data_IF_043658030126
#
_entry.id   IF_043658030126
#
_cell.length_a   1.000
_cell.length_b   1.000
_cell.length_c   1.000
_cell.angle_alpha   90.00
_cell.angle_beta   90.00
_cell.angle_gamma   90.00
#
_symmetry.space_group_name_H-M   'P 1'
#
loop_
_entity.id
_entity.type
_entity.pdbx_description
1 polymer ?
#
# COMPACT_ATOMS: atom_id res chain seq x y z
N UNK A 1 17.47 29.50 -42.50
CA UNK A 1 17.46 28.53 -43.91
C UNK A 1 17.23 27.20 -43.71
N UNK A 2 15.98 26.67 -44.38
CA UNK A 2 14.75 26.90 -44.93
C UNK A 2 13.72 26.64 -44.35
N UNK A 3 12.32 27.93 -44.43
CA UNK A 3 11.10 27.64 -44.10
C UNK A 3 10.64 29.13 -45.04
N UNK A 4 11.05 28.94 -46.51
CA UNK A 4 10.29 30.20 -47.57
C UNK A 4 10.47 29.58 -48.88
N UNK A 5 9.83 28.11 -49.51
CA UNK A 5 9.39 27.93 -50.78
C UNK A 5 8.33 27.15 -51.01
N UNK A 6 7.19 27.88 -50.93
CA UNK A 6 5.93 26.92 -51.52
C UNK A 6 4.86 28.02 -51.70
N UNK A 7 5.15 29.33 -52.47
CA UNK A 7 4.06 30.09 -52.72
C UNK A 7 3.82 30.30 -53.66
N UNK A 8 3.22 30.44 -54.79
CA UNK A 8 3.07 30.64 -56.31
C UNK A 8 2.63 29.11 -57.18
N UNK A 9 1.63 28.67 -57.48
CA UNK A 9 0.77 29.43 -58.05
C UNK A 9 -1.17 28.77 -57.85
N UNK A 10 -2.49 29.54 -58.20
CA UNK A 10 -2.06 30.58 -58.93
C UNK A 10 -3.69 30.61 -59.50
N UNK A 11 -4.58 29.56 -59.29
CA UNK A 11 -6.18 30.38 -60.03
C UNK A 11 -7.30 29.76 -58.98
N UNK A 12 -7.92 30.53 -59.15
CA UNK A 12 -9.26 31.29 -57.96
C UNK A 12 -10.69 30.90 -59.01
N UNK A 13 -12.15 30.32 -57.89
CA UNK A 13 -13.02 31.21 -58.31
C UNK A 13 -13.96 30.41 -57.28
N UNK A 14 -15.39 31.31 -57.15
CA UNK A 14 -15.70 31.83 -56.13
C UNK A 14 -16.91 31.04 -55.74
N UNK A 15 -17.82 31.33 -54.73
CA UNK A 15 -18.75 30.41 -53.33
C UNK A 15 -19.49 30.69 -53.64
N UNK A 16 -20.77 29.88 -53.24
CA UNK A 16 -22.43 29.44 -53.30
C UNK A 16 -22.75 28.80 -52.01
N UNK A 17 -23.49 29.60 -51.39
CA UNK A 17 -24.80 29.30 -50.52
C UNK A 17 -24.91 29.97 -48.73
N UNK A 18 -25.36 30.89 -48.64
CA UNK A 18 -25.81 31.52 -47.23
C UNK A 18 -26.60 31.00 -46.51
N UNK A 19 -27.04 30.96 -45.20
CA UNK A 19 -28.25 30.16 -44.45
C UNK A 19 -29.64 30.94 -44.51
N UNK A 20 -30.74 30.38 -44.38
CA UNK A 20 -31.42 31.31 -44.35
C UNK A 20 -32.40 30.26 -43.26
N UNK A 21 -33.64 31.48 -42.27
CA UNK A 21 -33.86 31.28 -41.30
C UNK A 21 -35.53 30.81 -41.36
N UNK A 22 -35.77 29.77 -40.43
CA UNK A 22 -37.63 29.40 -40.13
C UNK A 22 -37.64 30.19 -39.10
N UNK A 23 -39.12 30.76 -39.58
CA UNK A 23 -39.94 31.59 -38.63
C UNK A 23 -41.03 30.47 -37.87
N UNK A 24 -41.29 31.61 -36.72
CA UNK A 24 -41.94 31.15 -35.65
C UNK A 24 -43.35 31.41 -36.17
N UNK A 25 -44.63 30.42 -35.90
CA UNK A 25 -46.07 30.09 -35.40
C UNK A 25 -46.23 29.11 -34.90
N UNK A 26 -47.32 29.18 -33.95
CA UNK A 26 -47.97 28.19 -33.94
C UNK A 26 -48.36 27.48 -32.38
N UNK A 27 -48.85 27.80 -31.35
CA UNK A 27 -49.00 27.82 -29.78
C UNK A 27 -50.18 26.55 -29.57
N UNK A 28 -49.70 25.20 -28.93
CA UNK A 28 -50.64 24.61 -28.00
C UNK A 28 -49.66 23.68 -26.94
N UNK A 29 -50.23 23.61 -25.96
CA UNK A 29 -49.55 23.20 -24.61
C UNK A 29 -49.65 21.55 -25.03
N UNK A 30 -48.43 20.74 -24.67
CA UNK A 30 -48.13 19.31 -24.37
C UNK A 30 -47.88 19.25 -23.40
N UNK A 31 -48.49 18.39 -22.57
CA UNK A 31 -49.87 17.65 -21.43
C UNK A 31 -48.29 16.87 -20.87
N UNK A 32 -47.74 16.97 -19.44
CA UNK A 32 -46.51 16.04 -19.11
C UNK A 32 -47.47 14.97 -18.63
N UNK A 33 -46.81 13.78 -19.88
CA UNK A 33 -46.50 12.29 -19.48
C UNK A 33 -45.43 11.95 -19.24
N UNK A 34 -44.99 12.40 -17.69
CA UNK A 34 -44.14 11.27 -17.13
C UNK A 34 -44.89 10.61 -15.76
N UNK A 35 -45.85 9.28 -16.64
CA UNK A 35 -45.99 8.48 -15.65
C UNK A 35 -44.17 7.89 -15.64
N UNK A 36 -43.61 7.46 -14.84
CA UNK A 36 -43.01 6.69 -14.34
C UNK A 36 -43.26 4.99 -13.87
N UNK A 37 -43.82 4.90 -15.10
CA UNK A 37 -44.25 3.03 -15.07
C UNK A 37 -42.60 1.93 -14.46
N UNK A 38 -42.58 2.38 -12.94
CA UNK A 38 -41.76 1.61 -12.86
C UNK A 38 -41.90 -0.13 -13.44
N UNK A 39 -40.43 -0.74 -13.22
CA UNK A 39 -40.96 -2.24 -14.31
C UNK A 39 -41.77 -2.88 -13.83
N UNK A 40 -42.51 -3.37 -14.36
CA UNK A 40 -43.70 -4.99 -13.33
C UNK A 40 -42.64 -6.14 -13.50
N UNK A 41 -42.15 -6.50 -12.28
CA UNK A 41 -41.82 -7.77 -11.94
C UNK A 41 -40.53 -7.33 -10.71
N UNK A 42 -40.71 -6.38 -9.99
CA UNK A 42 -39.55 -6.35 -9.15
C UNK A 42 -39.65 -7.20 -7.98
N UNK A 43 -39.04 -8.11 -7.74
CA UNK A 43 -39.07 -8.80 -6.38
C UNK A 43 -38.91 -7.91 -5.50
N UNK A 44 -39.99 -7.42 -4.78
CA UNK A 44 -40.18 -6.97 -3.34
C UNK A 44 -38.86 -7.53 -2.40
N UNK A 45 -38.00 -6.49 -2.02
CA UNK A 45 -36.97 -7.34 -1.45
C UNK A 45 -37.74 -7.15 -0.09
N UNK A 46 -37.51 -8.36 0.94
CA UNK A 46 -38.26 -8.12 2.08
C UNK A 46 -37.95 -7.45 3.32
N UNK A 47 -39.08 -6.84 3.78
CA UNK A 47 -38.70 -5.47 4.76
C UNK A 47 -37.23 -6.29 5.91
N UNK A 48 -37.63 -7.21 6.07
CA UNK A 48 -36.50 -8.06 7.33
C UNK A 48 -35.06 -7.85 6.61
N UNK A 49 -35.09 -8.46 5.30
CA UNK A 49 -33.55 -8.44 4.73
C UNK A 49 -32.95 -7.11 4.73
N UNK A 50 -33.53 -6.49 4.46
CA UNK A 50 -33.16 -4.81 4.68
C UNK A 50 -32.63 -4.52 5.95
N UNK A 51 -33.75 -4.28 6.91
CA UNK A 51 -33.04 -4.16 8.32
C UNK A 51 -32.13 -4.95 8.88
N UNK A 52 -31.63 -6.00 8.57
CA UNK A 52 -30.79 -7.69 8.99
C UNK A 52 -29.68 -6.44 8.00
N UNK A 53 -29.47 -6.64 6.96
CA UNK A 53 -28.50 -6.27 6.41
C UNK A 53 -27.82 -4.84 6.90
N UNK A 54 -28.79 -3.28 7.22
CA UNK A 54 -28.86 -2.23 7.81
C UNK A 54 -28.07 -2.59 9.46
N UNK A 55 -28.38 -3.60 10.32
CA UNK A 55 -28.01 -4.12 11.48
C UNK A 55 -26.15 -4.67 11.15
N UNK A 56 -26.27 -5.35 10.25
CA UNK A 56 -24.34 -5.88 9.71
C UNK A 56 -23.61 -4.39 9.02
N UNK A 57 -24.19 -3.94 8.78
CA UNK A 57 -23.44 -2.24 8.17
C UNK A 57 -23.11 -1.81 9.31
N UNK A 58 -23.85 -1.43 10.36
CA UNK A 58 -23.88 -0.76 11.41
C UNK A 58 -22.74 -1.04 12.44
N UNK A 59 -22.87 -2.61 12.88
CA UNK A 59 -22.03 -2.91 13.25
C UNK A 59 -20.61 -3.09 13.13
N UNK A 60 -20.26 -3.18 11.31
CA UNK A 60 -19.06 -2.73 10.65
C UNK A 60 -18.52 -1.82 10.90
N UNK A 61 -19.60 -0.62 11.06
CA UNK A 61 -19.37 0.54 11.14
C UNK A 61 -18.47 1.22 12.60
N UNK A 62 -19.08 0.21 13.41
CA UNK A 62 -18.85 0.67 15.19
C UNK A 62 -17.23 -0.14 15.22
N UNK A 63 -16.71 -1.69 14.16
CA UNK A 63 -15.88 -2.29 14.52
C UNK A 63 -14.86 -1.41 14.21
N UNK A 64 -14.96 -0.60 12.88
CA UNK A 64 -13.95 0.24 11.63
C UNK A 64 -13.54 1.31 12.29
N UNK A 65 -14.53 2.15 13.60
CA UNK A 65 -14.45 3.16 14.27
C UNK A 65 -13.12 2.92 15.40
N UNK A 66 -13.96 1.71 15.90
CA UNK A 66 -12.81 1.15 17.13
C UNK A 66 -11.01 0.93 16.43
N UNK A 67 -11.21 0.36 15.43
CA UNK A 67 -10.24 -0.26 14.67
C UNK A 67 -9.06 0.77 14.44
N UNK A 68 -10.16 1.80 13.85
CA UNK A 68 -9.34 3.44 13.82
C UNK A 68 -8.45 3.66 15.04
N UNK A 69 -9.13 4.26 16.08
CA UNK A 69 -9.10 4.41 17.37
C UNK A 69 -7.65 3.10 17.78
N UNK A 70 -8.01 2.36 17.52
CA UNK A 70 -6.95 1.29 18.14
C UNK A 70 -5.11 1.76 17.07
N UNK A 71 -5.54 1.75 16.23
CA UNK A 71 -4.61 1.71 15.08
C UNK A 71 -3.97 3.30 15.66
N UNK A 72 -4.68 4.57 15.72
CA UNK A 72 -4.29 5.50 16.23
C UNK A 72 -3.60 5.81 17.69
N UNK A 73 -4.11 4.89 18.59
CA UNK A 73 -3.32 4.88 20.08
C UNK A 73 -1.76 4.10 19.60
N UNK A 74 -1.56 3.22 18.66
CA UNK A 74 -0.55 2.31 18.32
C UNK A 74 0.30 2.59 17.75
N UNK A 75 -0.03 3.72 16.78
CA UNK A 75 0.96 4.76 15.93
C UNK A 75 1.68 5.68 16.81
N UNK A 76 0.91 6.16 17.34
CA UNK A 76 1.62 7.14 18.33
C UNK A 76 2.91 6.83 19.19
N UNK A 77 2.25 5.48 20.04
CA UNK A 77 3.70 4.44 20.86
C UNK A 77 4.94 4.10 19.71
N UNK A 78 4.11 4.18 18.54
CA UNK A 78 5.52 3.59 17.96
C UNK A 78 6.50 4.50 17.15
N UNK A 79 5.41 5.55 16.46
CA UNK A 79 5.97 6.77 16.08
C UNK A 79 7.15 7.44 17.05
N UNK A 80 7.09 7.86 17.93
CA UNK A 80 8.33 8.13 18.61
C UNK A 80 9.45 7.20 18.73
N UNK A 81 9.54 6.00 18.84
CA UNK A 81 10.55 4.80 18.83
C UNK A 81 11.37 4.84 17.38
N UNK A 82 10.34 4.72 16.26
CA UNK A 82 10.43 5.21 14.93
C UNK A 82 11.53 6.62 14.56
N UNK A 83 10.84 7.63 15.23
CA UNK A 83 12.05 8.82 15.19
C UNK A 83 12.90 8.51 16.09
N UNK A 84 13.26 8.34 17.28
CA UNK A 84 14.40 8.31 18.00
C UNK A 84 15.18 6.89 17.04
N UNK A 85 15.07 5.87 16.52
CA UNK A 85 16.00 4.92 15.82
C UNK A 85 16.60 5.84 14.72
N UNK A 86 16.12 6.65 14.07
CA UNK A 86 16.53 7.46 12.86
C UNK A 86 17.94 7.50 13.15
N UNK A 87 18.26 8.63 14.36
CA UNK A 87 19.70 8.77 14.71
C UNK A 87 21.17 7.35 14.95
N UNK A 88 20.18 6.34 14.69
CA UNK A 88 21.31 4.70 15.07
C UNK A 88 21.89 5.02 14.10
N UNK A 89 21.22 4.37 13.28
CA UNK A 89 21.52 4.36 11.17
C UNK A 89 22.00 5.43 10.37
N UNK A 90 22.18 6.14 10.70
CA UNK A 90 22.10 7.93 9.79
C UNK A 90 23.90 7.74 9.86
N UNK A 91 24.76 7.94 11.28
CA UNK A 91 26.20 7.53 11.37
C UNK A 91 26.63 6.20 10.20
N UNK A 92 25.83 5.26 10.43
CA UNK A 92 26.74 4.14 9.76
C UNK A 92 26.66 4.40 7.99
N UNK A 93 25.48 5.31 7.60
CA UNK A 93 25.12 5.56 6.03
C UNK A 93 26.02 6.40 5.96
N UNK A 94 26.41 7.81 6.92
CA UNK A 94 27.40 8.38 6.47
C UNK A 94 29.10 8.17 6.46
N UNK A 95 29.40 7.30 7.15
CA UNK A 95 30.36 6.25 7.26
C UNK A 95 30.85 5.59 5.60
N UNK A 96 29.60 4.85 5.35
CA UNK A 96 29.92 3.80 4.78
C UNK A 96 29.35 4.03 3.54
N UNK A 97 28.20 5.15 3.53
CA UNK A 97 27.81 5.34 1.96
C UNK A 97 26.55 4.73 1.87
N UNK A 98 25.75 5.23 1.23
CA UNK A 98 24.51 4.48 0.18
C UNK A 98 25.21 4.36 -1.16
N UNK A 99 25.09 2.74 -1.38
CA UNK A 99 25.52 2.00 -2.86
C UNK A 99 24.59 1.43 -3.45
N UNK A 100 23.28 1.77 -3.23
CA UNK A 100 22.12 0.89 -3.88
C UNK A 100 22.27 0.34 -5.38
N UNK A 101 23.07 1.09 -6.39
CA UNK A 101 23.98 0.14 -7.68
C UNK A 101 25.03 -0.33 -7.61
N UNK A 102 25.71 -1.37 -6.58
CA UNK A 102 26.51 -2.10 -6.80
C UNK A 102 26.01 -3.46 -7.42
N UNK A 103 26.52 -4.03 -8.51
CA UNK A 103 26.61 -5.06 -8.94
C UNK A 103 27.14 -6.36 -8.16
N UNK A 104 26.43 -7.50 -7.91
CA UNK A 104 27.06 -7.89 -7.02
C UNK A 104 26.25 -9.41 -7.24
N UNK A 105 26.92 -10.32 -6.99
CA UNK A 105 26.89 -12.37 -7.63
C UNK A 105 25.86 -12.64 -7.01
N UNK A 106 25.46 -12.40 -5.72
CA UNK A 106 24.91 -12.70 -4.56
C UNK A 106 24.00 -12.17 -3.78
N UNK A 107 22.81 -11.97 -4.94
CA UNK A 107 21.77 -10.32 -3.84
C UNK A 107 20.86 -11.09 -2.93
N UNK A 108 20.20 -10.21 -1.66
CA UNK A 108 19.78 -10.75 -0.83
C UNK A 108 18.88 -9.73 -0.90
N UNK A 109 17.32 -10.30 -0.84
CA UNK A 109 16.16 -8.88 -0.96
C UNK A 109 15.14 -9.35 0.26
N UNK A 110 15.82 -8.15 1.73
CA UNK A 110 14.82 -8.54 2.65
C UNK A 110 13.49 -7.61 2.79
N UNK A 111 12.34 -8.65 2.52
CA UNK A 111 10.74 -7.56 2.24
C UNK A 111 10.39 -7.75 3.88
N UNK A 112 10.20 -6.22 4.13
CA UNK A 112 9.73 -5.94 5.15
C UNK A 112 7.93 -6.18 5.36
N UNK A 113 7.30 -6.83 6.31
CA UNK A 113 5.74 -7.00 5.79
C UNK A 113 5.24 -6.64 7.46
N UNK A 114 3.63 -6.81 7.46
CA UNK A 114 2.90 -6.77 8.75
C UNK A 114 2.40 -8.30 8.47
N UNK A 115 2.50 -9.13 9.81
CA UNK A 115 1.65 -9.94 10.42
C UNK A 115 0.04 -9.59 9.76
N UNK A 116 -0.58 -8.78 9.84
CA UNK A 116 -1.64 -8.50 10.40
C UNK A 116 -2.49 -7.89 9.17
N UNK A 117 -3.23 -7.78 8.38
CA UNK A 117 -3.83 -7.82 7.12
C UNK A 117 -4.82 -5.96 7.99
N UNK A 118 -5.69 -5.78 7.26
CA UNK A 118 -6.44 -4.48 6.77
C UNK A 118 -5.41 -2.96 6.89
N UNK A 119 -4.61 -3.01 6.15
CA UNK A 119 -3.36 -1.95 6.49
C UNK A 119 -3.10 -1.23 5.34
N UNK A 120 -4.52 -1.29 4.48
CA UNK A 120 -4.37 -0.79 2.77
C UNK A 120 -3.26 -2.03 1.61
N UNK A 121 -2.81 -1.09 1.19
CA UNK A 121 -1.93 -1.43 0.02
C UNK A 121 -0.32 -1.73 0.38
N UNK A 122 -0.10 -1.20 2.01
CA UNK A 122 1.34 -1.42 2.34
C UNK A 122 1.84 -2.66 1.95
N UNK A 123 1.89 -3.99 2.51
CA UNK A 123 2.17 -5.27 1.92
C UNK A 123 2.35 -5.36 0.35
N UNK A 124 1.45 -5.46 -0.38
CA UNK A 124 1.33 -5.25 -1.94
C UNK A 124 2.28 -4.70 -2.68
N UNK A 125 2.74 -3.38 -1.95
CA UNK A 125 3.76 -1.74 -2.28
C UNK A 125 5.37 -2.73 -1.91
N UNK A 126 5.53 -3.18 -0.90
CA UNK A 126 6.70 -3.83 -0.70
C UNK A 126 6.80 -5.11 -1.76
N UNK A 127 6.08 -6.11 -1.59
CA UNK A 127 6.32 -6.70 -2.33
C UNK A 127 6.09 -6.77 -3.67
N UNK A 128 5.92 -6.12 -4.26
CA UNK A 128 5.75 -5.34 -5.83
C UNK A 128 7.35 -5.01 -5.94
N UNK A 129 7.86 -3.84 -5.04
CA UNK A 129 9.33 -3.36 -5.27
C UNK A 129 10.37 -4.60 -5.04
N UNK A 130 9.95 -5.39 -4.53
CA UNK A 130 11.23 -6.54 -3.68
C UNK A 130 11.14 -7.38 -4.79
N UNK A 131 9.77 -7.92 -6.01
CA UNK A 131 9.88 -8.38 -7.32
C UNK A 131 10.41 -7.68 -8.46
N UNK A 132 10.17 -6.07 -8.30
CA UNK A 132 11.03 -5.32 -9.24
C UNK A 132 12.50 -5.05 -8.96
N UNK A 133 13.03 -5.26 -7.74
CA UNK A 133 14.41 -5.30 -7.42
C UNK A 133 15.41 -6.89 -7.63
N UNK A 134 14.35 -7.80 -7.66
CA UNK A 134 14.71 -9.45 -8.28
C UNK A 134 15.13 -9.61 -9.98
N UNK A 135 14.19 -8.49 -10.58
CA UNK A 135 14.35 -8.62 -11.75
C UNK A 135 15.43 -7.39 -12.24
N UNK A 136 15.77 -6.90 -11.45
CA UNK A 136 16.15 -5.97 -11.88
C UNK A 136 18.12 -6.45 -11.66
N UNK A 137 18.35 -7.05 -10.76
CA UNK A 137 19.37 -7.53 -10.27
C UNK A 137 19.37 -9.34 -10.51
N UNK A 138 18.49 -9.59 -11.27
CA UNK A 138 18.73 -10.79 -12.23
C UNK A 138 19.53 -11.40 -13.02
N UNK A 139 20.58 -11.82 -13.21
CA UNK A 139 21.24 -12.06 -14.34
C UNK A 139 22.01 -13.69 -14.59
N UNK A 140 22.71 -13.99 -15.64
CA UNK A 140 22.67 -14.90 -15.71
C UNK A 140 23.89 -15.94 -14.41
N UNK A 141 24.60 -14.68 -14.17
CA UNK A 141 25.68 -14.98 -12.92
C UNK A 141 25.52 -14.53 -11.71
N UNK A 142 24.14 -13.89 -11.40
CA UNK A 142 23.52 -12.63 -10.02
C UNK A 142 22.09 -14.13 -9.91
N UNK A 143 22.97 -14.58 -8.47
CA UNK A 143 21.83 -15.20 -7.80
C UNK A 143 21.41 -14.24 -6.79
N UNK A 144 19.65 -14.12 -7.08
CA UNK A 144 18.65 -13.02 -6.37
C UNK A 144 17.69 -14.02 -5.41
N UNK A 145 18.10 -14.16 -3.80
CA UNK A 145 17.09 -14.74 -3.09
C UNK A 145 16.24 -13.67 -1.97
N UNK A 146 15.15 -14.29 -1.60
CA UNK A 146 14.32 -13.58 -0.60
C UNK A 146 14.66 -14.10 0.63
N UNK A 147 14.34 -13.12 1.49
CA UNK A 147 14.36 -13.05 2.78
C UNK A 147 12.78 -12.68 2.83
N UNK A 148 11.68 -13.03 3.94
CA UNK A 148 10.61 -12.67 3.95
C UNK A 148 10.08 -12.00 5.28
N UNK A 149 9.95 -10.84 6.21
CA UNK A 149 9.65 -10.87 7.17
C UNK A 149 8.33 -10.33 7.27
N UNK A 150 7.20 -11.08 8.03
CA UNK A 150 5.76 -10.97 8.18
C UNK A 150 5.01 -12.20 7.27
N UNK A 151 3.87 -12.53 7.75
CA UNK A 151 3.27 -13.70 7.29
C UNK A 151 2.59 -12.93 5.73
N UNK A 152 2.05 -11.82 5.67
CA UNK A 152 1.35 -11.05 4.53
C UNK A 152 2.39 -11.16 3.21
N UNK A 153 3.26 -10.85 3.08
CA UNK A 153 4.44 -11.14 2.06
C UNK A 153 4.56 -12.76 1.84
N UNK A 154 4.96 -13.21 2.45
CA UNK A 154 5.05 -14.68 2.74
C UNK A 154 3.69 -15.27 1.80
N UNK A 155 2.59 -14.89 2.13
CA UNK A 155 1.00 -15.14 1.33
C UNK A 155 1.46 -14.74 0.19
N UNK A 156 1.61 -13.73 -0.47
CA UNK A 156 2.05 -13.10 -2.05
C UNK A 156 3.22 -13.60 -2.52
N UNK A 157 4.32 -13.80 -2.23
CA UNK A 157 5.30 -14.64 -2.57
C UNK A 157 5.74 -15.99 -2.68
N UNK A 158 4.55 -16.81 -1.73
CA UNK A 158 4.72 -18.01 -1.83
C UNK A 158 4.32 -19.45 -3.16
N UNK A 159 3.51 -18.26 -3.91
CA UNK A 159 3.31 -18.71 -5.25
C UNK A 159 3.86 -18.22 -6.41
N UNK A 160 4.32 -17.28 -6.50
CA UNK A 160 5.27 -16.87 -7.29
C UNK A 160 7.07 -17.21 -7.03
N UNK A 161 7.26 -17.15 -6.21
CA UNK A 161 8.96 -17.13 -6.02
C UNK A 161 9.36 -18.29 -4.95
N UNK A 162 8.68 -19.11 -4.90
CA UNK A 162 8.79 -20.37 -3.82
C UNK A 162 10.29 -20.76 -3.44
N UNK A 163 11.03 -21.12 -4.73
CA UNK A 163 11.96 -21.24 -4.92
C UNK A 163 13.40 -20.11 -4.56
N UNK A 164 13.26 -19.39 -4.33
CA UNK A 164 14.02 -17.98 -4.43
C UNK A 164 14.00 -17.55 -2.61
N UNK A 165 13.23 -18.38 -2.22
CA UNK A 165 13.00 -17.93 -0.55
C UNK A 165 13.73 -18.28 0.19
N UNK A 166 14.50 -18.51 1.18
CA UNK A 166 15.28 -19.17 1.54
C UNK A 166 15.01 -18.87 3.00
N UNK A 167 14.59 -17.87 3.69
CA UNK A 167 14.06 -16.96 5.11
C UNK A 167 12.41 -16.82 5.27
N UNK A 168 12.17 -17.08 5.90
CA UNK A 168 10.73 -16.62 6.76
C UNK A 168 10.87 -16.38 8.07
N UNK A 169 10.09 -15.80 8.57
CA UNK A 169 10.29 -15.34 10.22
C UNK A 169 8.44 -13.98 10.20
N UNK A 170 7.87 -14.61 11.36
CA UNK A 170 6.72 -14.56 11.23
C UNK A 170 6.37 -14.10 12.46
N UNK A 171 5.08 -12.93 13.14
CA UNK A 171 4.95 -13.05 14.35
C UNK A 171 5.66 -11.70 15.14
N UNK A 172 6.44 -10.86 14.14
CA UNK A 172 7.34 -9.86 14.43
C UNK A 172 6.20 -8.85 15.55
N UNK A 173 5.18 -8.63 15.12
CA UNK A 173 4.45 -7.51 15.75
C UNK A 173 3.80 -8.14 16.68
N UNK A 174 4.21 -9.31 17.83
CA UNK A 174 3.14 -9.85 18.53
C UNK A 174 3.23 -8.96 19.57
N UNK A 175 4.62 -9.13 20.04
CA UNK A 175 4.66 -8.05 21.26
C UNK A 175 5.54 -6.60 21.05
N UNK A 176 5.30 -5.78 22.27
CA UNK A 176 6.45 -4.58 21.43
C UNK A 176 8.14 -4.72 20.71
N UNK A 177 8.22 -4.20 19.61
CA UNK A 177 9.50 -4.18 18.93
C UNK A 177 10.29 -3.46 20.03
N UNK A 178 11.39 -4.15 20.01
CA UNK A 178 12.57 -4.36 20.59
C UNK A 178 14.12 -4.55 19.74
N UNK A 179 14.82 -3.74 19.90
CA UNK A 179 16.35 -3.54 19.78
C UNK A 179 16.74 -5.70 19.43
N UNK A 180 17.10 -6.27 20.90
CA UNK A 180 17.31 -7.32 20.91
C UNK A 180 16.53 -8.46 20.27
N UNK A 181 15.33 -8.10 19.75
CA UNK A 181 14.66 -9.33 19.08
C UNK A 181 14.73 -8.97 17.57
N UNK A 182 14.94 -8.08 17.37
CA UNK A 182 15.24 -7.69 16.14
C UNK A 182 17.06 -8.13 15.64
N UNK A 183 17.90 -7.72 16.97
CA UNK A 183 19.36 -8.12 16.87
C UNK A 183 19.35 -10.03 16.64
N UNK A 184 18.39 -10.75 17.09
CA UNK A 184 18.07 -12.06 17.30
C UNK A 184 17.97 -12.78 15.78
N UNK A 185 17.35 -11.48 15.53
CA UNK A 185 16.52 -12.22 14.17
C UNK A 185 17.34 -11.91 12.90
N UNK A 186 18.19 -10.61 12.75
CA UNK A 186 19.25 -10.15 11.87
C UNK A 186 20.82 -11.11 12.38
N UNK A 187 20.91 -11.70 13.49
CA UNK A 187 22.18 -12.86 13.61
C UNK A 187 21.63 -13.66 13.04
N UNK A 188 20.73 -14.54 13.03
CA UNK A 188 19.47 -15.87 12.23
C UNK A 188 19.95 -15.51 10.42
N UNK A 189 19.68 -14.25 10.39
CA UNK A 189 19.51 -13.72 8.66
C UNK A 189 21.18 -14.52 8.36
N UNK A 190 21.97 -13.40 9.05
CA UNK A 190 23.34 -13.67 9.06
C UNK A 190 23.90 -14.93 8.72
N UNK A 191 23.64 -15.71 9.69
CA UNK A 191 24.23 -17.09 9.46
C UNK A 191 23.83 -18.00 8.67
N UNK A 192 22.32 -18.30 8.55
CA UNK A 192 21.84 -18.90 7.43
C UNK A 192 22.03 -18.29 6.20
N UNK A 193 22.06 -17.63 5.78
CA UNK A 193 21.84 -16.78 4.65
C UNK A 193 23.63 -16.44 4.11
N UNK A 194 23.93 -16.57 3.04
CA UNK A 194 25.31 -16.57 2.19
C UNK A 194 24.70 -15.02 1.19
N UNK A 195 25.17 -13.85 1.45
CA UNK A 195 24.88 -12.70 0.81
C UNK A 195 26.18 -11.91 0.37
N UNK A 196 26.50 -11.23 -0.77
CA UNK A 196 27.35 -10.05 -0.97
C UNK A 196 25.94 -8.60 -0.59
N UNK A 197 24.90 -8.57 -1.28
CA UNK A 197 24.72 -7.56 -0.86
C UNK A 197 23.34 -7.48 0.02
N UNK A 198 22.79 -7.34 1.22
CA UNK A 198 21.30 -7.19 1.42
C UNK A 198 20.58 -6.00 1.31
N UNK A 199 19.64 -6.13 0.57
CA UNK A 199 18.90 -4.75 -0.03
C UNK A 199 17.57 -4.99 1.14
N UNK A 200 17.25 -4.37 1.72
CA UNK A 200 16.29 -3.96 3.31
C UNK A 200 15.05 -3.44 2.74
N UNK A 201 13.66 -4.04 2.18
CA UNK A 201 12.69 -3.20 1.31
C UNK A 201 11.56 -2.77 2.70
N UNK A 202 11.42 -1.69 3.10
CA UNK A 202 10.42 -1.45 3.90
C UNK A 202 9.71 0.08 3.85
N UNK A 203 8.69 0.74 4.14
CA UNK A 203 7.97 1.74 4.03
C UNK A 203 8.44 2.67 5.21
N UNK A 204 9.24 3.67 4.55
CA UNK A 204 9.48 4.71 5.16
C UNK A 204 8.09 5.52 6.08
N UNK A 205 8.50 6.12 7.11
CA UNK A 205 6.50 6.68 7.65
C UNK A 205 7.05 7.92 7.08
N UNK A 206 6.50 9.09 6.36
CA UNK A 206 6.40 10.10 5.77
C UNK A 206 5.15 10.86 6.88
N UNK A 207 4.34 10.55 6.50
CA UNK A 207 2.91 10.53 7.18
C UNK A 207 1.87 9.81 7.92
N UNK A 208 0.70 10.47 8.08
CA UNK A 208 -0.40 9.19 8.58
C UNK A 208 -1.25 8.91 7.04
N UNK A 209 -0.74 9.50 6.04
CA UNK A 209 -1.54 9.38 4.77
C UNK A 209 -0.67 9.04 3.74
N UNK A 210 0.91 9.39 3.83
CA UNK A 210 1.77 9.23 2.45
C UNK A 210 2.67 8.27 3.48
N UNK A 211 3.42 7.40 2.68
CA UNK A 211 4.57 6.33 2.87
C UNK A 211 5.46 6.34 1.92
N UNK A 212 6.85 6.39 1.90
CA UNK A 212 7.16 5.91 1.02
C UNK A 212 8.41 4.63 1.15
N UNK A 213 8.01 3.78 0.00
CA UNK A 213 8.93 2.76 -0.33
C UNK A 213 10.22 2.96 -0.18
N UNK A 214 11.10 2.63 0.72
CA UNK A 214 12.45 2.64 0.51
C UNK A 214 13.58 1.45 0.40
N UNK A 215 14.18 1.41 -0.16
CA UNK A 215 15.62 0.42 -0.31
C UNK A 215 16.79 0.96 0.72
N UNK A 216 17.06 0.18 1.39
CA UNK A 216 18.41 -0.18 2.18
C UNK A 216 19.29 -0.64 1.79
N UNK A 217 20.97 -0.67 1.59
CA UNK A 217 21.59 -1.67 0.81
C UNK A 217 22.40 -1.52 1.79
N UNK A 218 22.75 -2.28 2.53
CA UNK A 218 23.89 -3.41 3.84
C UNK A 218 25.01 -4.22 2.59
N UNK A 219 26.10 -3.98 2.64
CA UNK A 219 26.96 -4.80 1.72
C UNK A 219 27.97 -5.75 2.58
N UNK A 220 28.16 -7.03 2.17
CA UNK A 220 29.16 -7.85 3.05
C UNK A 220 30.61 -7.20 3.07
N UNK A 221 31.03 -7.54 4.33
CA UNK A 221 32.40 -7.08 4.98
C UNK A 221 33.33 -6.87 3.73
N UNK A 222 33.47 -8.34 2.66
CA UNK A 222 34.13 -8.77 1.94
C UNK A 222 34.31 -7.46 0.85
N UNK A 223 33.01 -7.10 0.15
CA UNK A 223 32.89 -5.87 -0.40
C UNK A 223 33.14 -4.82 -0.31
N UNK A 224 32.48 -4.52 0.89
CA UNK A 224 33.14 -3.39 1.83
C UNK A 224 34.19 -3.19 2.12
N UNK A 225 35.49 -3.94 1.86
CA UNK A 225 36.88 -4.07 1.63
C UNK A 225 37.79 -4.11 0.02
N UNK A 226 36.44 -4.59 -0.75
CA UNK A 226 36.71 -4.10 -1.70
C UNK A 226 36.57 -2.84 -2.32
N UNK A 227 35.48 -2.29 -2.41
CA UNK A 227 34.75 -1.14 -2.49
C UNK A 227 35.98 -0.22 -1.76
N UNK A 228 36.07 -0.02 -0.80
CA UNK A 228 37.37 0.72 -0.13
C UNK A 228 38.25 0.64 -0.60
N UNK A 229 38.84 -0.15 -1.06
CA UNK A 229 40.38 -0.21 -2.00
C UNK A 229 40.22 0.27 -3.45
N UNK A 230 39.24 0.37 -3.89
CA UNK A 230 38.75 0.43 -5.57
C UNK A 230 38.57 2.47 -5.68
N UNK A 231 38.53 2.78 -4.36
CA UNK A 231 38.64 4.40 -4.46
C UNK A 231 36.97 4.69 -4.63
N UNK A 232 36.81 4.33 -3.64
CA UNK A 232 34.91 5.07 -3.69
C UNK A 232 34.98 5.81 -2.20
N UNK A 233 34.14 6.52 -2.02
CA UNK A 233 33.56 7.30 -0.72
C UNK A 233 33.95 6.47 0.39
N UNK A 234 34.06 4.96 0.31
CA UNK A 234 34.88 3.89 1.76
C UNK A 234 36.53 3.99 1.47
N UNK A 235 36.93 4.82 0.36
CA UNK A 235 37.93 5.43 0.57
C UNK A 235 38.94 6.48 2.00
N UNK A 236 37.51 7.43 2.20
CA UNK A 236 37.51 7.76 3.16
C UNK A 236 37.69 7.21 4.59
N UNK A 237 37.92 6.10 4.88
CA UNK A 237 37.77 4.75 6.21
C UNK A 237 39.16 4.98 6.31
N UNK A 238 40.26 5.57 5.26
CA UNK A 238 41.64 5.58 5.98
C UNK A 238 41.88 7.14 6.62
N UNK A 239 41.36 8.07 6.59
CA UNK A 239 41.33 9.06 7.49
C UNK A 239 40.57 8.70 8.90
N UNK A 240 40.64 7.46 9.21
CA UNK A 240 39.89 7.13 10.49
C UNK A 240 40.87 6.49 11.16
N UNK A 241 41.87 6.99 12.49
CA UNK A 241 42.49 5.83 13.08
C UNK A 241 41.82 4.86 13.55
N UNK A 242 41.76 3.53 13.79
CA UNK A 242 41.52 2.52 14.38
C UNK A 242 42.27 2.45 15.89
N UNK A 243 40.76 2.71 16.90
CA UNK A 243 41.55 2.49 18.10
C UNK A 243 41.30 0.96 18.63
N UNK A 244 42.50 0.13 18.75
CA UNK A 244 42.60 -1.21 19.50
C UNK A 244 43.91 -2.30 19.05
N UNK A 245 43.87 -3.24 19.43
CA UNK A 245 44.68 -4.53 18.83
C UNK A 245 43.77 -5.16 17.99
N UNK A 246 42.98 -5.13 17.29
CA UNK A 246 42.08 -5.88 16.42
C UNK A 246 42.51 -5.41 14.89
N UNK A 247 42.50 -6.20 13.62
CA UNK A 247 42.50 -5.71 12.41
C UNK A 247 41.98 -5.29 11.82
N UNK A 248 42.17 -4.15 10.75
CA UNK A 248 40.98 -3.29 9.91
C UNK A 248 40.07 -4.22 9.32
N UNK A 249 40.23 -5.26 9.27
CA UNK A 249 39.09 -6.46 8.56
C UNK A 249 37.85 -6.86 9.54
N UNK A 250 38.57 -7.22 10.95
CA UNK A 250 38.08 -7.64 11.84
C UNK A 250 36.63 -6.60 12.43
N UNK A 251 36.89 -5.45 12.35
CA UNK A 251 36.46 -4.35 12.85
C UNK A 251 35.22 -3.96 11.75
N UNK A 252 35.90 -3.99 10.89
CA UNK A 252 34.70 -3.58 9.45
C UNK A 252 33.78 -4.88 9.83
N UNK A 253 33.71 -5.91 9.65
CA UNK A 253 33.24 -7.19 9.69
C UNK A 253 32.08 -7.27 11.04
N UNK A 254 32.54 -6.40 12.25
CA UNK A 254 31.66 -6.47 13.23
C UNK A 254 30.94 -5.32 13.03
N UNK A 255 31.01 -4.14 12.78
CA UNK A 255 30.82 -2.79 12.23
C UNK A 255 29.56 -3.09 11.09
N UNK A 256 29.74 -3.92 10.09
CA UNK A 256 29.09 -4.18 8.87
C UNK A 256 28.02 -5.08 9.49
N UNK A 257 28.14 -6.24 10.27
CA UNK A 257 26.78 -7.06 11.32
C UNK A 257 26.40 -5.71 12.01
N UNK A 258 26.64 -4.93 12.92
CA UNK A 258 26.11 -3.99 13.67
C UNK A 258 25.45 -3.07 12.73
N UNK A 259 25.97 -2.19 11.50
CA UNK A 259 25.03 -1.49 10.33
C UNK A 259 23.91 -2.56 10.23
N UNK A 260 24.09 -3.66 9.69
CA UNK A 260 22.78 -4.42 9.38
C UNK A 260 21.75 -4.56 10.53
N UNK A 261 22.08 -5.15 12.05
CA UNK A 261 20.91 -4.83 12.68
C UNK A 261 21.09 -3.52 13.37
N UNK A 262 21.08 -2.34 13.29
CA UNK A 262 20.61 -1.05 13.69
C UNK A 262 19.81 -0.69 12.17
N UNK A 263 20.18 -0.89 10.65
CA UNK A 263 19.17 -0.62 9.70
C UNK A 263 18.08 -1.42 9.61
N UNK A 264 18.35 -2.78 9.74
CA UNK A 264 17.18 -3.59 10.34
C UNK A 264 16.18 -3.27 10.84
N UNK A 265 16.55 -2.73 12.81
CA UNK A 265 16.05 -2.38 13.44
C UNK A 265 14.98 -1.04 13.09
N UNK A 266 15.41 -0.40 12.56
CA UNK A 266 14.91 0.71 11.62
C UNK A 266 13.57 0.42 11.05
N UNK A 267 13.77 -0.18 9.78
CA UNK A 267 13.38 -0.37 9.00
C UNK A 267 12.10 -1.11 9.86
N UNK A 268 12.16 -1.78 10.39
CA UNK A 268 11.19 -2.82 10.83
C UNK A 268 10.18 -1.70 11.53
N UNK A 269 10.87 -1.24 12.52
CA UNK A 269 9.68 0.57 12.88
C UNK A 269 9.45 1.13 12.44
N UNK A 270 9.89 1.87 10.92
CA UNK A 270 9.20 1.95 10.17
C UNK A 270 8.10 1.76 9.57
N UNK A 271 8.16 0.55 8.89
CA UNK A 271 7.54 0.00 8.35
C UNK A 271 5.95 -0.34 9.40
N UNK A 272 6.50 -0.82 10.57
CA UNK A 272 5.07 -0.97 11.83
C UNK A 272 4.23 0.81 11.99
N UNK A 273 5.41 1.63 11.79
CA UNK A 273 4.57 2.91 11.84
C UNK A 273 3.65 3.20 10.66
N UNK A 274 4.44 2.63 9.27
CA UNK A 274 3.53 2.88 8.07
C UNK A 274 2.44 2.31 8.37
N UNK A 275 2.33 1.01 8.43
CA UNK A 275 1.39 0.00 8.78
C UNK A 275 0.26 0.63 9.36
N UNK A 276 0.48 1.03 10.75
CA UNK A 276 -0.65 1.72 11.35
C UNK A 276 -1.47 3.02 11.00
N UNK A 277 -0.25 3.81 10.30
CA UNK A 277 -0.79 4.81 9.71
C UNK A 277 -2.08 4.13 8.45
N UNK A 278 -1.43 3.41 7.78
CA UNK A 278 -2.26 2.46 6.76
C UNK A 278 -3.72 2.11 7.07
N UNK A 279 -3.45 1.56 8.06
CA UNK A 279 -4.43 0.94 9.10
C UNK A 279 -5.35 1.71 9.32
N UNK A 280 -4.94 3.08 10.16
CA UNK A 280 -5.92 3.93 10.33
C UNK A 280 -6.68 4.68 9.06
N UNK A 281 -6.11 5.13 8.08
CA UNK A 281 -6.50 5.35 7.04
C UNK A 281 -7.48 4.03 6.07
N UNK A 282 -7.26 3.17 6.62
CA UNK A 282 -8.61 2.28 5.33
C UNK A 282 -9.20 1.96 6.66
N UNK A 283 -9.43 2.22 7.21
CA UNK A 283 -10.15 1.98 8.59
C UNK A 283 -11.16 3.14 8.50
N UNK A 284 -10.46 4.44 8.11
CA UNK A 284 -11.46 5.79 8.55
C UNK A 284 -12.00 5.91 6.82
N UNK A 285 -11.61 5.55 5.80
CA UNK A 285 -12.30 4.74 4.71
C UNK A 285 -13.48 3.94 4.66
N UNK A 286 -13.56 2.97 5.34
CA UNK A 286 -14.40 1.56 5.46
C UNK A 286 -15.45 2.58 6.23
N UNK A 287 -14.98 2.89 7.17
CA UNK A 287 -16.72 4.05 8.16
C UNK A 287 -17.24 4.75 7.59
N UNK A 288 -16.71 5.66 6.48
CA UNK A 288 -17.40 6.61 5.69
C UNK A 288 -17.99 5.78 4.88
N UNK A 289 -17.38 4.64 4.14
CA UNK A 289 -18.63 3.97 3.32
C UNK A 289 -19.13 3.26 3.70
N UNK A 290 -19.21 2.43 5.30
CA UNK A 290 -20.04 2.45 5.57
C UNK A 290 -21.04 2.85 6.00
N UNK A 291 -21.18 4.23 6.25
CA UNK A 291 -21.96 5.57 6.96
C UNK A 291 -23.09 5.59 4.93
N UNK A 292 -22.05 5.59 4.34
CA UNK A 292 -22.77 6.06 2.91
C UNK A 292 -23.75 4.89 2.79
N UNK A 293 -23.48 3.77 2.76
CA UNK A 293 -24.39 2.46 2.46
C UNK A 293 -25.44 2.39 3.54
N UNK A 294 -25.27 2.68 4.56
CA UNK A 294 -26.50 2.76 5.99
C UNK A 294 -27.70 4.17 5.36
N UNK A 295 -26.94 4.77 4.66
CA UNK A 295 -27.69 6.19 4.39
C UNK A 295 -28.86 5.31 3.08
N UNK A 296 -28.32 5.08 2.07
CA UNK A 296 -28.47 4.01 1.02
C UNK A 296 -29.89 3.10 1.53
N UNK A 297 -29.64 2.05 2.33
CA UNK A 297 -30.23 1.29 2.93
C UNK A 297 -31.66 1.78 3.48
N UNK A 298 -31.35 3.02 4.59
CA UNK A 298 -32.61 3.51 5.36
C UNK A 298 -33.07 4.25 4.43
N UNK A 299 -32.80 4.71 3.45
CA UNK A 299 -33.70 4.98 2.00
C UNK A 299 -34.84 3.71 1.41
N UNK A 300 -33.80 3.02 1.24
CA UNK A 300 -34.79 1.33 0.87
C UNK A 300 -35.24 1.25 1.57
N UNK A 301 -35.32 0.60 2.88
CA UNK A 301 -36.29 0.43 3.65
C UNK A 301 -37.28 1.21 3.98
N UNK A 302 -36.97 2.75 3.91
CA UNK A 302 -38.39 3.38 4.15
C UNK A 302 -39.39 3.22 2.82
N UNK A 303 -39.13 3.02 2.06
CA UNK A 303 -39.67 2.98 0.50
C UNK A 303 -40.38 1.40 0.38
N UNK A 304 -39.31 0.46 0.95
CA UNK A 304 -40.03 -1.40 0.97
C UNK A 304 -40.91 -1.13 2.44
N UNK A 305 -40.79 -0.47 3.32
CA UNK A 305 -41.74 -0.54 4.58
C UNK A 305 -43.11 0.24 4.18
N UNK A 306 -43.14 1.27 2.98
CA UNK A 306 -44.36 2.39 2.91
C UNK A 306 -45.33 1.35 1.69
N UNK A 307 -44.14 0.81 1.11
CA UNK A 307 -45.15 -0.26 -0.07
C UNK A 307 -45.82 -1.41 0.92
N UNK A 308 -45.21 -2.41 1.85
CA UNK A 308 -45.66 -3.05 2.45
C UNK A 308 -47.29 -2.62 2.91
N UNK A 309 -46.98 -1.42 3.81
CA UNK A 309 -48.20 -0.69 4.31
C UNK A 309 -49.31 -0.57 3.67
N UNK A 310 -49.14 0.12 2.15
CA UNK A 310 -49.82 0.37 1.10
C UNK A 310 -50.53 -1.04 0.54
N UNK A 311 -50.10 -2.07 0.53
CA UNK A 311 -50.00 -2.84 -0.23
C UNK A 311 -51.12 -4.08 1.13
N UNK A 312 -50.36 -4.14 2.03
CA UNK A 312 -51.32 -4.88 3.18
C UNK A 312 -53.30 -3.84 3.40
N UNK A 313 -52.81 -2.48 2.66
CA UNK A 313 -53.69 -1.53 2.82
C UNK A 313 -55.12 -1.91 1.63
N UNK A 314 -54.40 -2.12 0.50
CA UNK A 314 -55.13 -2.26 -0.47
C UNK A 314 -55.83 -3.64 -0.59
N UNK A 315 -55.08 -4.78 0.20
CA UNK A 315 -55.52 -5.97 0.28
C UNK A 315 -56.83 -6.18 1.52
N UNK A 316 -56.35 -5.53 2.59
CA UNK A 316 -57.79 -5.03 3.62
C UNK A 316 -58.81 -4.42 2.91
N UNK A 317 -58.94 -3.16 2.06
CA UNK A 317 -59.73 -2.89 1.26
C UNK A 317 -60.29 -3.84 0.61
N UNK A 318 -59.82 -4.42 -0.80
CA UNK A 318 -60.22 -5.21 -1.36
C UNK A 318 -61.08 -6.37 -1.11
N UNK A 319 -60.67 -7.03 0.31
CA UNK A 319 -61.49 -8.46 0.91
C UNK A 319 -62.44 -7.30 1.45
N UNK A 320 -62.47 -6.52 2.08
CA UNK A 320 -63.87 -5.93 2.51
C UNK A 320 -65.20 -5.73 1.33
N UNK A 321 -64.10 -4.86 0.35
CA UNK A 321 -65.24 -4.33 -0.89
C UNK A 321 -65.62 -5.85 -1.74
N UNK A 322 -65.29 -7.67 -1.37
CA UNK A 322 -65.70 -8.68 -1.95
C UNK A 322 -66.76 -9.24 -1.11
N UNK A 323 -67.06 -8.71 0.26
CA UNK A 323 -67.87 -9.07 1.39
C UNK A 323 -69.23 -7.63 1.16
N UNK A 324 -69.20 -6.86 0.63
CA UNK A 324 -70.30 -6.30 0.24
C UNK A 324 -71.25 -6.22 -1.30
N UNK A 325 -70.23 -6.69 -2.08
CA UNK A 325 -70.77 -7.55 -3.07
C UNK A 325 -71.31 -8.86 -3.21
#
# INVERSE_FOLDING_TARGET
MAMAALRREGKRFAPLISPRPITAVGSSPLAPTHEDEGPIGVRYISTQVVRNRMKSVKNIQKITKAMKMVAASKLRAIQTKAEDSRGLWQPFTALLGDTPSVDVKKNVIVTVSSDKGLCGGINSTSVKISKALHKLNSGPENETKYVVLGEKAKAQMVRDSKKDIELIITELQKNPLSYTQVSVLADDILKNVEFDALRIVFNKFHSVVSFLPTVSTVLSPEIVEREAEAGGKLSELDSYEIEGGETKGEILQNLAEFQFSCVMFNAVLENACSEQGARMSAMDSSSRNAGDMLDRLTLTYNRTRQASITTELIEIISGASALEG
#
